data_IF_480127309828
#
_entry.id   IF_480127309828
#
_cell.length_a   1.000
_cell.length_b   1.000
_cell.length_c   1.000
_cell.angle_alpha   90.00
_cell.angle_beta   90.00
_cell.angle_gamma   90.00
#
_symmetry.space_group_name_H-M   'P 1'
#
loop_
_entity.id
_entity.type
_entity.pdbx_description
1 polymer ?
#
# COMPACT_ATOMS: atom_id res chain seq x y z
N UNK A 1 5.51 -2.51 57.77
CA UNK A 1 3.93 -2.88 56.60
C UNK A 1 3.05 -2.00 55.99
N UNK A 2 3.46 -1.71 54.64
CA UNK A 2 2.37 -1.15 53.71
C UNK A 2 1.22 -1.06 53.68
N UNK A 3 0.04 -0.60 54.34
CA UNK A 3 -1.01 -0.24 53.86
C UNK A 3 -1.44 -0.11 52.54
N UNK A 4 -2.14 -1.18 51.87
CA UNK A 4 -2.90 -1.26 50.54
C UNK A 4 -3.52 -0.09 50.03
N UNK A 5 -3.23 0.55 48.82
CA UNK A 5 -3.78 1.59 48.38
C UNK A 5 -5.36 1.60 48.84
N UNK A 6 -6.41 2.36 48.89
CA UNK A 6 -7.61 2.26 48.82
C UNK A 6 -8.19 2.45 47.02
N UNK A 7 -8.36 1.16 46.36
CA UNK A 7 -9.06 0.93 45.34
C UNK A 7 -8.70 -0.07 44.23
N UNK A 8 -7.77 -0.61 45.15
CA UNK A 8 -7.02 -2.20 44.46
C UNK A 8 -7.99 -3.71 44.35
N UNK A 9 -9.16 -3.06 45.19
CA UNK A 9 -10.07 -4.01 45.42
C UNK A 9 -11.19 -4.06 44.57
N UNK A 10 -11.30 -2.81 44.38
CA UNK A 10 -12.80 -2.88 43.29
C UNK A 10 -12.06 -2.78 41.55
N UNK A 11 -10.97 -2.54 41.56
CA UNK A 11 -10.35 -3.39 40.18
C UNK A 11 -10.37 -4.58 39.87
N UNK A 12 -9.86 -5.25 40.76
CA UNK A 12 -10.07 -6.61 40.97
C UNK A 12 -10.70 -7.54 40.88
N UNK A 13 -12.24 -7.13 41.88
CA UNK A 13 -13.61 -7.70 41.88
C UNK A 13 -13.97 -7.80 40.22
N UNK A 14 -13.66 -6.15 39.66
CA UNK A 14 -14.35 -6.43 37.89
C UNK A 14 -13.85 -6.91 37.41
N UNK A 15 -12.60 -7.03 36.98
CA UNK A 15 -11.37 -8.19 36.60
C UNK A 15 -12.46 -9.79 36.45
N UNK A 16 -12.19 -10.02 38.13
CA UNK A 16 -12.84 -11.41 38.31
C UNK A 16 -13.97 -11.59 37.61
N UNK A 17 -14.84 -10.40 37.78
CA UNK A 17 -16.37 -10.60 37.32
C UNK A 17 -16.00 -11.24 35.56
N UNK A 18 -15.47 -10.15 35.06
CA UNK A 18 -15.40 -10.23 33.50
C UNK A 18 -14.82 -11.77 33.30
N UNK A 19 -14.00 -11.82 33.62
CA UNK A 19 -13.60 -12.91 33.10
C UNK A 19 -13.98 -14.27 33.74
N UNK A 20 -14.84 -14.64 34.59
CA UNK A 20 -15.87 -15.53 34.64
C UNK A 20 -17.23 -15.12 33.92
N UNK A 21 -18.00 -13.97 33.79
CA UNK A 21 -18.53 -13.85 32.53
C UNK A 21 -18.16 -14.54 31.05
N UNK A 22 -17.02 -14.11 31.08
CA UNK A 22 -16.02 -14.51 29.67
C UNK A 22 -16.23 -16.13 29.38
N UNK A 23 -16.10 -16.85 30.40
CA UNK A 23 -15.72 -18.59 30.45
C UNK A 23 -17.34 -18.83 30.31
N UNK A 24 -18.12 -18.29 30.95
CA UNK A 24 -19.97 -18.71 30.52
C UNK A 24 -20.62 -18.50 29.84
N UNK A 25 -19.49 -17.16 28.35
CA UNK A 25 -20.36 -17.30 27.18
C UNK A 25 -19.02 -16.75 26.37
N UNK A 26 -18.29 -17.82 26.15
CA UNK A 26 -16.93 -18.06 25.48
C UNK A 26 -17.38 -17.41 23.74
N UNK A 27 -18.47 -17.35 23.09
CA UNK A 27 -18.90 -17.40 21.65
C UNK A 27 -19.47 -15.64 21.81
N UNK A 28 -19.98 -14.95 22.91
CA UNK A 28 -19.95 -13.92 22.94
C UNK A 28 -18.95 -12.89 23.39
N UNK A 29 -18.29 -13.40 24.32
CA UNK A 29 -16.94 -12.47 24.27
C UNK A 29 -15.89 -12.73 23.34
N UNK A 30 -15.95 -14.12 22.81
CA UNK A 30 -15.26 -13.69 21.68
C UNK A 30 -15.46 -12.56 20.65
N UNK A 31 -16.89 -12.25 20.18
CA UNK A 31 -17.57 -11.50 19.20
C UNK A 31 -17.11 -10.11 19.76
N UNK A 32 -17.28 -9.97 21.15
CA UNK A 32 -17.38 -8.55 21.45
C UNK A 32 -15.44 -8.18 21.48
N UNK A 33 -14.44 -9.35 22.01
CA UNK A 33 -13.40 -9.09 21.57
C UNK A 33 -13.05 -8.50 20.14
N UNK A 34 -13.11 -9.72 19.33
CA UNK A 34 -13.22 -8.94 18.09
C UNK A 34 -13.86 -7.43 17.58
N UNK A 35 -14.66 -7.05 17.99
CA UNK A 35 -15.54 -5.82 17.88
C UNK A 35 -14.66 -4.70 18.64
N UNK A 36 -14.16 -5.11 19.95
CA UNK A 36 -13.39 -3.81 20.47
C UNK A 36 -12.11 -4.25 19.78
N UNK A 37 -11.35 -4.90 19.18
CA UNK A 37 -9.94 -5.07 18.57
C UNK A 37 -10.52 -4.12 17.47
N UNK A 38 -11.31 -4.40 16.63
CA UNK A 38 -11.83 -4.03 15.69
C UNK A 38 -12.50 -2.25 15.48
N UNK A 39 -12.55 -1.90 16.51
CA UNK A 39 -12.76 -0.16 16.98
C UNK A 39 -11.33 0.12 17.21
N UNK A 40 -10.51 -0.54 18.18
CA UNK A 40 -9.49 0.26 18.55
C UNK A 40 -8.85 0.56 17.22
N UNK A 41 -8.41 -0.95 15.85
CA UNK A 41 -8.17 -0.41 14.61
C UNK A 41 -8.70 0.65 14.05
N UNK A 42 -9.87 0.53 14.25
CA UNK A 42 -10.61 1.60 12.98
C UNK A 42 -10.26 3.37 13.77
N UNK A 43 -10.12 3.25 15.08
CA UNK A 43 -10.21 4.40 15.61
C UNK A 43 -8.24 4.74 15.44
N UNK A 44 -7.33 3.87 15.37
CA UNK A 44 -6.36 4.13 15.19
C UNK A 44 -5.75 4.66 13.99
N UNK A 45 -6.83 4.18 12.87
CA UNK A 45 -6.46 4.92 11.25
C UNK A 45 -6.27 6.31 11.29
N UNK A 46 -5.01 6.70 10.05
CA UNK A 46 -4.87 7.91 10.12
C UNK A 46 -5.53 8.64 9.32
N UNK A 47 -6.83 9.10 10.29
CA UNK A 47 -7.74 9.83 9.64
C UNK A 47 -7.52 10.83 9.18
N UNK A 48 -6.97 12.45 9.98
CA UNK A 48 -6.24 13.44 9.85
C UNK A 48 -5.11 13.50 8.77
N UNK A 49 -4.41 12.74 8.44
CA UNK A 49 -3.38 12.23 7.84
C UNK A 49 -4.52 12.19 6.24
N UNK A 50 -5.04 11.24 6.08
CA UNK A 50 -6.11 11.19 4.82
C UNK A 50 -6.80 12.78 4.24
N UNK A 51 -7.23 13.16 5.01
CA UNK A 51 -8.31 14.51 4.79
C UNK A 51 -6.91 15.40 4.12
N UNK A 52 -6.05 15.15 5.00
CA UNK A 52 -4.59 16.33 4.38
C UNK A 52 -4.64 16.19 2.90
N UNK A 53 -4.12 14.63 2.62
CA UNK A 53 -4.01 14.43 1.42
C UNK A 53 -5.01 14.96 0.00
N UNK A 54 -5.90 15.38 0.28
CA UNK A 54 -6.98 16.49 -0.29
C UNK A 54 -6.11 17.69 -0.68
N UNK A 55 -5.38 17.96 0.01
CA UNK A 55 -5.01 19.28 -0.54
C UNK A 55 -2.91 19.10 0.05
N UNK A 56 -2.91 18.61 0.68
CA UNK A 56 -1.09 18.53 0.57
C UNK A 56 -0.76 17.17 0.22
N UNK A 57 0.74 17.34 -0.24
CA UNK A 57 1.54 16.19 -0.98
C UNK A 57 2.20 15.87 0.35
N UNK A 58 1.90 13.89 0.18
CA UNK A 58 2.99 13.45 1.74
C UNK A 58 4.24 13.93 0.97
N UNK A 59 5.26 14.24 2.18
CA UNK A 59 6.65 14.41 2.15
C UNK A 59 7.20 13.33 2.43
N UNK A 60 7.08 12.01 3.04
CA UNK A 60 7.72 11.30 3.82
C UNK A 60 6.39 9.75 3.56
N UNK A 61 6.74 8.40 3.60
CA UNK A 61 5.91 7.49 3.58
C UNK A 61 6.28 6.77 4.43
N UNK A 62 5.47 5.81 4.98
CA UNK A 62 6.17 4.78 5.98
C UNK A 62 7.04 3.92 4.89
N UNK A 63 6.53 3.77 3.57
CA UNK A 63 7.50 2.87 2.98
C UNK A 63 8.69 3.52 2.76
N UNK A 64 9.25 5.01 2.52
CA UNK A 64 10.39 5.52 2.90
C UNK A 64 10.64 5.57 4.16
N UNK A 65 10.33 5.73 4.72
CA UNK A 65 10.95 5.34 6.38
C UNK A 65 11.25 3.67 6.81
N UNK A 66 10.77 2.68 6.42
CA UNK A 66 10.95 1.61 6.46
C UNK A 66 12.63 1.46 5.49
N UNK A 67 12.37 1.62 4.32
CA UNK A 67 13.54 1.49 3.40
C UNK A 67 15.10 2.26 3.82
N UNK A 68 14.79 3.65 4.32
CA UNK A 68 15.68 4.35 5.70
C UNK A 68 16.11 3.33 6.05
N UNK A 69 15.44 2.64 7.07
CA UNK A 69 15.48 1.75 8.18
C UNK A 69 15.90 0.28 8.24
N UNK A 70 15.76 -0.35 6.93
CA UNK A 70 16.20 -1.05 6.62
C UNK A 70 18.01 -1.16 6.19
N UNK A 71 18.08 0.11 5.43
CA UNK A 71 19.67 0.37 4.96
C UNK A 71 20.44 0.86 6.50
N UNK A 72 20.03 1.46 7.65
CA UNK A 72 20.72 1.91 8.54
C UNK A 72 20.86 0.62 8.99
N UNK A 73 19.89 -0.37 9.37
CA UNK A 73 20.06 -2.37 10.08
C UNK A 73 21.17 -2.67 9.11
N UNK A 74 21.66 -2.60 7.74
CA UNK A 74 22.53 -3.16 7.32
C UNK A 74 23.51 -2.28 7.22
N UNK A 75 23.45 -1.30 7.72
CA UNK A 75 25.27 -0.29 7.75
C UNK A 75 25.11 -0.11 6.58
N UNK A 76 24.28 0.42 5.65
CA UNK A 76 24.12 1.00 4.51
C UNK A 76 23.98 2.46 4.24
N UNK A 77 24.73 3.39 3.08
CA UNK A 77 23.90 4.60 2.78
C UNK A 77 22.89 4.55 1.98
N UNK A 78 21.38 5.48 2.52
CA UNK A 78 20.05 5.59 1.64
C UNK A 78 19.84 6.92 1.96
N UNK A 79 19.55 6.86 0.52
CA UNK A 79 19.14 8.52 -0.02
C UNK A 79 17.71 8.22 -0.33
N UNK A 80 16.65 9.14 -0.23
CA UNK A 80 15.69 9.40 -0.73
C UNK A 80 15.56 10.67 -1.92
N UNK A 81 15.70 9.58 -3.22
CA UNK A 81 15.23 10.56 -4.33
C UNK A 81 13.92 10.87 -5.07
N UNK A 82 13.26 12.27 -4.40
CA UNK A 82 11.85 12.08 -4.83
C UNK A 82 11.72 13.69 -5.55
N UNK A 83 10.91 14.15 -6.53
CA UNK A 83 10.28 15.39 -6.62
C UNK A 83 9.41 15.11 -6.77
N UNK A 84 8.08 15.91 -6.74
CA UNK A 84 6.80 15.53 -6.95
C UNK A 84 6.62 16.22 -8.32
N UNK A 85 5.75 15.97 -8.64
CA UNK A 85 5.42 16.71 -10.27
C UNK A 85 3.32 16.41 -10.00
N UNK A 86 3.06 17.48 -10.83
CA UNK A 86 1.38 17.08 -10.69
C UNK A 86 1.14 16.59 -11.92
N UNK A 87 0.46 15.65 -12.32
CA UNK A 87 -0.44 14.52 -13.03
C UNK A 87 -0.15 14.87 -14.33
N UNK A 88 -0.56 16.25 -14.62
CA UNK A 88 -0.62 17.15 -15.91
C UNK A 88 1.12 17.24 -16.17
N UNK A 89 2.19 16.79 -15.62
CA UNK A 89 3.26 16.76 -15.80
C UNK A 89 3.71 15.50 -16.07
N UNK A 90 2.80 14.74 -15.98
CA UNK A 90 3.51 12.79 -16.42
C UNK A 90 2.99 12.48 -17.49
N UNK A 91 3.87 11.50 -18.43
CA UNK A 91 3.28 11.31 -19.01
C UNK A 91 2.16 10.50 -19.51
N UNK A 92 0.75 10.70 -20.47
CA UNK A 92 -0.12 9.89 -20.17
C UNK A 92 0.43 8.21 -20.63
N UNK A 93 1.31 8.01 -21.19
CA UNK A 93 1.85 6.80 -21.48
C UNK A 93 2.11 5.99 -20.22
N UNK A 94 2.75 6.75 -19.14
CA UNK A 94 2.96 6.21 -17.89
C UNK A 94 1.56 6.24 -17.25
N UNK A 95 0.77 7.33 -17.39
CA UNK A 95 -0.20 6.78 -16.52
C UNK A 95 -1.17 5.61 -16.87
N UNK A 96 -1.64 5.31 -18.33
CA UNK A 96 -1.74 4.49 -18.81
C UNK A 96 -1.86 2.67 -18.34
N UNK A 97 0.29 3.13 -18.87
CA UNK A 97 0.39 1.76 -18.34
C UNK A 97 0.82 1.16 -17.22
N UNK A 98 0.99 2.40 -15.88
CA UNK A 98 0.61 1.98 -14.95
C UNK A 98 -0.80 0.93 -14.51
N UNK A 99 -1.77 2.16 -15.17
CA UNK A 99 -2.97 1.05 -14.44
C UNK A 99 -3.58 -0.07 -15.52
N UNK A 100 -3.00 0.04 -16.89
CA UNK A 100 -3.01 -1.10 -17.39
C UNK A 100 -2.29 -2.89 -16.66
N UNK A 101 -1.25 -2.14 -15.82
CA UNK A 101 -0.30 -2.85 -15.29
C UNK A 101 -0.73 -3.68 -13.72
N UNK A 102 -1.28 -2.64 -12.95
CA UNK A 102 -1.37 -3.17 -11.78
C UNK A 102 -2.74 -3.36 -11.19
N UNK A 103 -4.12 -2.49 -12.60
CA UNK A 103 -4.94 -1.79 -11.82
C UNK A 103 -6.00 -1.84 -13.01
N UNK A 104 -6.52 -2.71 -14.01
CA UNK A 104 -6.98 -2.23 -15.30
C UNK A 104 -8.33 -1.85 -14.90
N UNK A 105 -8.98 -2.04 -13.88
CA UNK A 105 -10.19 -1.71 -13.67
C UNK A 105 -10.05 -0.63 -12.58
N UNK A 106 -8.90 0.01 -12.67
CA UNK A 106 -9.01 1.16 -11.27
C UNK A 106 -10.10 2.15 -11.23
N UNK A 107 -10.32 2.65 -12.63
CA UNK A 107 -11.76 3.89 -12.66
C UNK A 107 -13.09 3.24 -12.04
N UNK A 108 -13.73 2.03 -12.20
CA UNK A 108 -14.49 1.18 -12.41
C UNK A 108 -15.00 0.72 -10.91
N UNK A 109 -13.95 0.59 -10.03
CA UNK A 109 -13.95 0.17 -8.49
C UNK A 109 -13.94 1.14 -7.30
N UNK A 110 -14.28 1.22 -6.41
CA UNK A 110 -13.91 1.86 -4.78
C UNK A 110 -13.07 1.46 -3.86
N UNK A 111 -12.04 1.18 -4.31
CA UNK A 111 -10.57 0.83 -3.38
C UNK A 111 -10.53 -0.86 -3.31
N UNK A 112 -11.66 -1.56 -3.65
CA UNK A 112 -11.54 -3.24 -4.58
C UNK A 112 -11.89 -3.57 -5.50
N UNK A 113 -11.38 -4.08 -5.93
CA UNK A 113 -12.01 -4.61 -7.35
C UNK A 113 -12.35 -6.35 -7.01
N UNK A 114 -13.42 -6.40 -6.71
CA UNK A 114 -14.14 -7.25 -6.34
C UNK A 114 -14.47 -8.69 -7.05
N UNK A 115 -14.21 -8.37 -8.29
CA UNK A 115 -14.37 -9.46 -9.47
C UNK A 115 -12.53 -9.91 -9.46
N UNK A 116 -11.78 -9.02 -9.23
CA UNK A 116 -10.38 -9.65 -9.32
C UNK A 116 -10.50 -10.72 -7.67
N UNK A 117 -11.13 -10.15 -7.16
CA UNK A 117 -10.38 -11.26 -5.17
C UNK A 117 -11.06 -12.19 -5.49
N UNK A 118 -12.52 -12.62 -6.20
CA UNK A 118 -13.18 -13.47 -6.17
C UNK A 118 -12.47 -14.74 -7.48
N UNK A 119 -11.94 -14.46 -8.63
CA UNK A 119 -11.30 -14.97 -9.45
C UNK A 119 -9.93 -15.27 -9.25
N UNK A 120 -9.14 -14.38 -8.68
CA UNK A 120 -7.83 -15.18 -7.08
C UNK A 120 -8.18 -15.92 -6.21
N UNK A 121 -9.18 -16.29 -5.66
CA UNK A 121 -9.57 -16.97 -4.86
C UNK A 121 -9.85 -18.40 -5.59
N UNK A 122 -10.75 -18.27 -6.69
CA UNK A 122 -11.04 -19.42 -7.15
C UNK A 122 -9.50 -20.40 -8.47
N UNK A 123 -8.55 -18.83 -8.54
CA UNK A 123 -7.41 -19.47 -9.16
C UNK A 123 -6.64 -19.90 -8.22
N UNK A 124 -6.48 -19.70 -7.13
CA UNK A 124 -5.85 -20.41 -6.03
C UNK A 124 -6.38 -21.58 -5.40
N UNK A 125 -7.62 -21.70 -5.19
CA UNK A 125 -7.81 -22.74 -4.94
C UNK A 125 -7.62 -24.22 -6.01
N UNK A 126 -7.96 -23.77 -7.41
CA UNK A 126 -7.68 -24.78 -8.29
C UNK A 126 -6.30 -25.41 -8.45
N UNK A 127 -5.20 -24.13 -8.23
CA UNK A 127 -3.35 -24.01 -8.85
C UNK A 127 -2.74 -24.42 -7.59
N UNK A 128 -3.47 -24.40 -6.42
CA UNK A 128 -2.48 -24.32 -4.80
C UNK A 128 -1.31 -23.65 -4.54
N UNK A 129 -1.66 -22.05 -5.37
CA UNK A 129 -0.11 -21.15 -5.31
C UNK A 129 -1.12 -20.02 -5.19
N UNK A 130 -0.83 -19.04 -4.45
CA UNK A 130 -1.02 -17.93 -4.12
C UNK A 130 -0.71 -17.07 -5.43
N UNK A 131 -2.34 -16.22 -6.14
CA UNK A 131 -2.13 -16.17 -7.36
C UNK A 131 -1.40 -14.55 -7.44
N UNK A 132 -0.59 -14.12 -7.90
CA UNK A 132 -0.46 -12.86 -7.84
C UNK A 132 -1.51 -11.89 -8.61
N UNK A 133 -1.82 -10.35 -7.43
CA UNK A 133 -2.23 -9.89 -8.37
C UNK A 133 -3.67 -9.15 -8.02
N UNK A 134 -3.98 -9.30 -6.98
CA UNK A 134 -5.37 -8.87 -6.52
C UNK A 134 -5.64 -7.49 -5.72
N UNK A 135 -4.82 -6.85 -5.76
CA UNK A 135 -4.24 -5.35 -4.96
C UNK A 135 -4.34 -4.37 -6.08
N UNK A 136 -5.81 -3.56 -5.57
CA UNK A 136 -5.37 -2.32 -6.60
C UNK A 136 -4.63 -1.12 -6.16
N UNK A 137 -4.41 -0.17 -6.73
CA UNK A 137 -3.60 0.76 -7.01
C UNK A 137 -3.68 1.37 -5.53
N UNK A 138 -5.11 1.63 -4.90
CA UNK A 138 -5.41 2.60 -3.70
C UNK A 138 -5.31 1.62 -2.46
N UNK A 139 -5.34 -0.21 -3.06
CA UNK A 139 -4.67 -0.73 -1.74
C UNK A 139 -3.12 -0.46 -1.54
N UNK A 140 -2.60 -0.35 -2.49
CA UNK A 140 -0.98 -0.29 -2.57
C UNK A 140 -0.85 1.52 -2.27
N UNK A 141 -1.33 1.97 -2.39
CA UNK A 141 -1.02 3.58 -1.74
C UNK A 141 -1.03 3.62 -0.47
N UNK A 142 -3.22 3.03 -0.05
CA UNK A 142 -2.63 2.63 1.67
C UNK A 142 -1.36 2.27 1.93
N UNK A 143 -0.89 1.13 1.82
CA UNK A 143 0.70 0.54 2.39
C UNK A 143 1.82 1.35 1.96
N UNK A 144 1.94 2.05 1.41
CA UNK A 144 3.19 2.74 0.83
C UNK A 144 3.01 3.88 1.57
N UNK A 145 1.90 4.61 2.01
CA UNK A 145 1.73 5.70 2.47
C UNK A 145 1.96 5.75 3.91
N UNK A 146 1.05 4.25 4.74
CA UNK A 146 0.95 4.51 6.25
C UNK A 146 1.40 2.88 6.95
N UNK A 147 1.52 2.17 6.29
CA UNK A 147 1.58 0.67 6.43
C UNK A 147 3.18 0.12 6.21
N UNK A 148 3.36 -0.99 6.89
CA UNK A 148 4.57 -1.43 6.84
C UNK A 148 4.62 -2.62 5.64
N UNK A 149 5.87 -3.75 5.10
CA UNK A 149 5.63 -4.40 3.94
C UNK A 149 5.52 -5.64 4.62
N UNK A 150 5.32 -5.97 6.18
CA UNK A 150 4.78 -7.15 6.83
C UNK A 150 3.92 -8.30 6.30
N UNK A 151 3.96 -9.39 6.41
CA UNK A 151 3.11 -9.88 6.18
C UNK A 151 1.54 -10.27 7.08
N UNK A 152 1.51 -9.46 7.77
CA UNK A 152 0.66 -9.61 8.82
C UNK A 152 -0.64 -9.37 8.32
N UNK A 153 -1.74 -10.33 8.64
CA UNK A 153 -3.51 -10.34 8.11
C UNK A 153 -3.86 -9.32 8.77
N UNK A 154 -3.84 -8.76 9.90
CA UNK A 154 -4.76 -7.35 10.53
C UNK A 154 -3.71 -6.39 9.54
N UNK A 155 -2.44 -5.98 9.26
CA UNK A 155 -2.35 -4.83 8.30
C UNK A 155 -2.91 -5.18 6.91
N UNK A 156 -3.07 -6.23 6.53
CA UNK A 156 -4.12 -6.57 5.02
C UNK A 156 -5.54 -5.82 5.33
N UNK A 157 -5.69 -6.02 6.18
CA UNK A 157 -7.16 -5.29 6.87
C UNK A 157 -7.29 -4.09 6.93
N UNK A 158 -6.16 -3.76 7.62
CA UNK A 158 -6.04 -1.60 7.89
C UNK A 158 -5.85 -1.22 6.35
N UNK A 159 -4.83 -2.28 5.39
CA UNK A 159 -4.57 -1.56 3.68
C UNK A 159 -5.92 -1.20 2.91
N UNK A 160 -7.08 -2.45 3.55
CA UNK A 160 -8.36 -2.51 2.90
C UNK A 160 -9.15 -1.58 3.27
N UNK A 161 -9.33 -0.87 4.58
CA UNK A 161 -10.01 -0.01 5.06
C UNK A 161 -9.62 1.62 4.69
N UNK A 162 -8.19 1.64 5.03
CA UNK A 162 -7.53 2.49 4.37
C UNK A 162 -7.69 2.89 3.18
N UNK A 163 -7.80 2.31 2.00
CA UNK A 163 -8.00 2.37 0.45
C UNK A 163 -9.55 2.45 0.35
N UNK A 164 -10.65 1.93 1.20
CA UNK A 164 -11.69 2.59 1.30
C UNK A 164 -12.73 3.92 1.65
N UNK A 165 -11.65 4.27 2.58
CA UNK A 165 -11.72 5.68 2.97
C UNK A 165 -10.90 6.87 2.24
N UNK A 166 -9.93 6.29 1.58
CA UNK A 166 -9.28 7.33 0.46
C UNK A 166 -10.31 7.32 -0.68
N UNK A 167 -10.83 6.19 -1.11
CA UNK A 167 -11.72 6.27 -2.17
C UNK A 167 -12.75 6.81 -1.61
N UNK A 168 -13.13 7.31 -0.60
CA UNK A 168 -14.59 8.10 -0.41
C UNK A 168 -13.87 9.86 -0.39
N UNK A 169 -12.39 10.06 0.13
CA UNK A 169 -12.15 11.36 0.26
C UNK A 169 -11.78 11.98 -0.90
N UNK A 170 -10.96 11.22 -1.61
CA UNK A 170 -9.71 11.63 -3.40
C UNK A 170 -10.74 11.28 -4.25
N UNK A 171 -10.27 12.52 -5.19
CA UNK A 171 -11.19 11.85 -6.36
C UNK A 171 -9.98 10.88 -7.18
N UNK A 172 -9.84 9.67 -7.74
CA UNK A 172 -9.30 8.90 -8.70
C UNK A 172 -8.19 9.16 -9.34
N UNK A 173 -8.38 10.78 -9.55
CA UNK A 173 -7.02 11.26 -10.56
C UNK A 173 -6.37 11.68 -8.74
N UNK A 174 -6.85 12.19 -7.92
CA UNK A 174 -5.85 12.68 -6.76
C UNK A 174 -5.05 11.44 -6.38
N UNK A 175 -6.30 10.00 -6.14
CA UNK A 175 -5.15 8.87 -5.51
C UNK A 175 -3.88 8.85 -6.65
N UNK A 176 -4.10 8.67 -7.88
CA UNK A 176 -3.02 8.09 -8.79
C UNK A 176 -2.18 9.41 -9.07
N UNK A 177 -2.39 10.48 -8.88
CA UNK A 177 -1.39 11.61 -8.34
C UNK A 177 -0.28 11.15 -7.68
N UNK A 178 -0.75 10.99 -6.26
CA UNK A 178 -0.23 10.63 -5.13
C UNK A 178 0.87 9.34 -5.24
N UNK A 179 -0.33 7.99 -5.90
CA UNK A 179 0.89 7.12 -5.96
C UNK A 179 1.43 6.76 -6.76
N UNK A 180 1.82 7.70 -8.41
CA UNK A 180 2.47 7.97 -9.17
C UNK A 180 3.92 9.05 -8.52
N UNK A 181 3.68 9.51 -7.64
CA UNK A 181 4.72 10.63 -6.98
C UNK A 181 4.98 9.97 -6.11
N UNK A 182 4.93 8.93 -5.01
CA UNK A 182 5.16 8.11 -3.98
C UNK A 182 5.66 6.78 -3.99
N UNK A 183 5.09 5.59 -5.14
CA UNK A 183 6.16 4.48 -5.17
C UNK A 183 7.01 4.16 -5.58
N UNK A 184 7.61 3.55 -4.99
CA UNK A 184 9.28 2.85 -5.64
C UNK A 184 9.31 2.46 -7.17
N UNK A 185 10.15 2.43 -7.70
CA UNK A 185 10.64 2.27 -8.74
C UNK A 185 12.00 1.80 -8.71
N UNK A 186 12.81 1.73 -7.54
CA UNK A 186 14.04 1.56 -7.41
C UNK A 186 14.79 1.69 -6.35
N UNK A 187 15.99 1.31 -5.96
CA UNK A 187 16.63 1.38 -4.43
C UNK A 187 16.90 3.26 -4.03
N UNK A 188 15.85 3.56 -3.18
CA UNK A 188 16.00 5.14 -3.19
C UNK A 188 15.03 6.11 -4.31
N UNK A 189 14.87 5.47 -4.99
CA UNK A 189 14.34 5.95 -6.01
C UNK A 189 12.66 5.88 -6.05
N UNK A 190 11.51 7.26 -5.74
CA UNK A 190 10.55 7.41 -5.24
C UNK A 190 9.98 8.11 -6.57
N UNK A 191 8.24 7.82 -7.17
CA UNK A 191 7.80 8.55 -7.82
C UNK A 191 8.45 8.60 -9.29
N UNK A 192 7.52 9.54 -10.11
CA UNK A 192 7.43 9.02 -11.45
C UNK A 192 8.66 9.85 -12.68
N UNK A 193 8.60 11.07 -11.62
CA UNK A 193 10.29 12.28 -12.08
C UNK A 193 10.80 11.81 -11.92
N UNK A 194 11.60 11.05 -10.25
CA UNK A 194 12.83 10.69 -10.25
C UNK A 194 12.70 9.69 -11.24
N UNK A 195 12.26 8.70 -11.09
CA UNK A 195 12.09 7.57 -11.77
C UNK A 195 12.37 7.64 -13.63
N UNK A 196 12.10 8.64 -13.98
CA UNK A 196 12.26 9.11 -15.43
C UNK A 196 13.68 9.39 -15.58
N UNK A 197 14.30 10.42 -14.39
CA UNK A 197 15.37 10.88 -14.71
C UNK A 197 16.91 10.07 -14.73
N UNK A 198 16.30 8.81 -13.28
CA UNK A 198 17.07 7.89 -12.77
C UNK A 198 17.31 6.80 -13.99
N UNK A 199 16.22 6.04 -14.54
CA UNK A 199 16.62 5.57 -15.62
C UNK A 199 16.49 5.92 -17.28
N UNK A 200 16.14 7.19 -17.25
CA UNK A 200 15.66 7.48 -18.96
C UNK A 200 16.94 9.21 -19.55
N UNK A 201 16.67 9.72 -18.26
CA UNK A 201 17.64 11.03 -18.25
C UNK A 201 16.66 12.42 -18.59
N UNK A 202 15.16 12.12 -19.09
CA UNK A 202 14.54 12.73 -19.31
C UNK A 202 13.01 13.25 -18.39
N UNK A 203 12.61 14.15 -18.26
CA UNK A 203 11.22 14.50 -17.71
C UNK A 203 10.59 13.33 -17.46
N UNK A 204 9.66 13.23 -16.46
CA UNK A 204 8.55 12.54 -16.80
C UNK A 204 7.28 12.10 -17.60
N UNK A 205 6.98 13.99 -18.08
CA UNK A 205 6.45 14.12 -19.00
C UNK A 205 6.81 14.11 -20.27
N UNK A 206 8.38 13.63 -20.60
CA UNK A 206 8.66 13.04 -22.01
C UNK A 206 8.63 11.79 -22.64
N UNK A 207 8.21 10.99 -20.89
CA UNK A 207 8.52 9.51 -21.23
C UNK A 207 7.79 8.97 -22.36
N UNK A 208 8.35 8.11 -23.30
CA UNK A 208 7.81 7.25 -24.53
C UNK A 208 7.27 5.93 -23.88
N UNK A 209 6.23 6.06 -24.89
CA UNK A 209 5.03 4.38 -24.42
C UNK A 209 5.98 2.91 -24.29
N UNK A 210 7.14 2.70 -24.62
CA UNK A 210 8.17 2.00 -24.32
C UNK A 210 8.55 2.35 -23.27
N UNK A 211 9.29 3.41 -22.75
CA UNK A 211 9.70 3.39 -21.65
C UNK A 211 8.96 3.89 -20.24
N UNK A 212 7.59 3.94 -20.57
CA UNK A 212 6.51 3.81 -19.42
C UNK A 212 6.18 2.68 -19.42
N UNK A 213 5.94 1.73 -20.32
CA UNK A 213 5.49 0.63 -20.30
C UNK A 213 6.45 -0.10 -19.49
N UNK A 214 7.88 0.19 -20.03
CA UNK A 214 8.72 -0.70 -19.07
C UNK A 214 8.78 -0.68 -17.61
N UNK A 215 8.57 0.95 -17.13
CA UNK A 215 8.76 0.92 -15.40
C UNK A 215 7.32 0.65 -15.14
N UNK A 216 6.71 0.54 -15.77
CA UNK A 216 4.52 0.03 -15.08
C UNK A 216 5.39 -1.34 -14.61
N UNK A 217 5.92 -2.17 -15.57
CA UNK A 217 6.53 -3.32 -15.22
C UNK A 217 7.53 -3.74 -14.18
N UNK A 218 7.97 -2.97 -13.50
CA UNK A 218 9.19 -2.85 -12.76
C UNK A 218 8.60 -2.42 -11.11
N UNK A 219 7.32 -1.96 -11.17
CA UNK A 219 6.28 -2.14 -10.01
C UNK A 219 6.39 -2.95 -9.03
N UNK A 220 6.10 -4.18 -9.23
CA UNK A 220 6.19 -5.17 -8.46
C UNK A 220 6.91 -5.72 -8.02
N UNK A 221 8.40 -5.26 -8.20
CA UNK A 221 9.37 -5.62 -7.12
C UNK A 221 10.65 -4.90 -7.83
N UNK A 222 10.48 -3.63 -7.32
CA UNK A 222 11.38 -2.47 -8.20
C UNK A 222 12.62 -2.63 -8.22
N UNK A 223 13.73 -3.37 -6.53
CA UNK A 223 14.79 -2.99 -6.23
C UNK A 223 15.12 -4.15 -7.00
N UNK A 224 14.92 -5.55 -7.13
CA UNK A 224 15.36 -6.29 -7.87
C UNK A 224 14.99 -6.11 -9.54
N UNK A 225 14.59 -5.31 -10.64
CA UNK A 225 14.61 -4.86 -11.48
C UNK A 225 15.12 -3.70 -11.53
N UNK A 226 15.46 -3.00 -10.78
CA UNK A 226 16.61 -2.09 -10.67
C UNK A 226 17.86 -2.77 -10.86
N UNK A 227 18.55 -3.84 -10.48
CA UNK A 227 19.44 -4.38 -10.39
C UNK A 227 20.01 -5.55 -11.74
N UNK A 228 18.73 -5.84 -12.15
CA UNK A 228 18.20 -6.96 -13.16
C UNK A 228 17.76 -6.33 -15.05
N UNK A 229 17.94 -5.04 -15.03
CA UNK A 229 17.16 -4.24 -16.06
C UNK A 229 17.31 -5.07 -17.56
N UNK A 230 18.14 -5.89 -17.77
CA UNK A 230 17.47 -6.70 -18.68
C UNK A 230 16.85 -8.11 -18.73
N UNK A 231 16.21 -8.90 -17.70
CA UNK A 231 15.69 -9.31 -17.56
C UNK A 231 15.02 -10.04 -18.59
N UNK A 232 14.84 -11.48 -19.04
CA UNK A 232 13.86 -11.97 -19.97
C UNK A 232 12.80 -11.81 -19.99
N UNK A 233 12.33 -11.40 -18.48
CA UNK A 233 10.95 -11.52 -17.80
C UNK A 233 10.02 -9.77 -18.43
N UNK A 234 11.15 -9.27 -17.90
CA UNK A 234 11.10 -7.30 -18.19
C UNK A 234 11.49 -7.19 -19.55
N UNK A 235 11.64 -7.62 -20.50
CA UNK A 235 11.38 -7.63 -21.61
C UNK A 235 10.16 -8.04 -22.13
N UNK A 236 9.73 -9.29 -22.42
CA UNK A 236 8.49 -9.78 -22.38
C UNK A 236 7.32 -9.08 -22.32
N UNK A 237 7.21 -9.00 -20.37
CA UNK A 237 6.33 -8.62 -20.27
C UNK A 237 6.06 -6.70 -20.32
N UNK A 238 7.17 -6.02 -20.95
CA UNK A 238 6.84 -4.46 -21.26
C UNK A 238 6.56 -4.95 -22.80
N UNK A 239 6.72 -5.65 -23.85
CA UNK A 239 5.89 -5.67 -24.70
C UNK A 239 4.60 -6.13 -24.39
N UNK A 240 4.11 -6.83 -23.82
CA UNK A 240 2.60 -7.56 -23.52
C UNK A 240 1.62 -6.22 -22.86
N UNK A 241 2.64 -5.35 -22.36
CA UNK A 241 2.09 -3.67 -21.46
C UNK A 241 1.34 -3.33 -22.82
N UNK A 242 2.97 -2.55 -23.39
CA UNK A 242 2.69 -1.99 -24.53
C UNK A 242 2.26 -2.56 -25.88
N UNK A 243 1.71 -3.57 -25.85
CA UNK A 243 0.25 -4.18 -26.62
C UNK A 243 -1.11 -3.67 -25.96
N UNK A 244 -1.09 -3.78 -24.58
CA UNK A 244 -2.68 -3.32 -24.25
C UNK A 244 -2.96 -1.76 -23.91
N UNK A 245 -2.10 -1.03 -24.05
CA UNK A 245 -1.87 0.03 -24.29
C UNK A 245 -2.38 0.99 -25.60
#
# INVERSE_FOLDING_TARGET
KVKPLPGSGFLKTNIDFCIDWARQHKVRAAVYGVCFIAALEYFSLPNNSLRELQRKNPRITAMMEQREQEADDAGARFAVQQTWVPISRISPHLVHAVIVAEDGTFYEHSGVDWYEVEESIEKNFEKGKAARGGSTISQQLAKNLFLSTSKDPMRKLKELIIALRMEKLLSKKRILEIYLNVVEWGNGVFGAQAAARYYYGVPAASLSASQAARLAVMLPNPRYYDKHRQSSYLIRRTGLILRRM
#
